data_IF_014373611443
#
_entry.id   IF_014373611443
#
_cell.length_a   1.000
_cell.length_b   1.000
_cell.length_c   1.000
_cell.angle_alpha   90.00
_cell.angle_beta   90.00
_cell.angle_gamma   90.00
#
_symmetry.space_group_name_H-M   'P 1'
#
loop_
_entity.id
_entity.type
_entity.pdbx_description
1 polymer ?
#
# COMPACT_ATOMS: atom_id res chain seq x y z
N UNK A 1 20.12 58.24 29.74
CA UNK A 1 18.71 57.94 29.25
C UNK A 1 18.77 56.87 27.61
N UNK A 2 20.45 56.51 27.44
CA UNK A 2 20.73 55.93 26.60
C UNK A 2 20.69 54.28 26.65
N UNK A 3 20.57 53.63 27.98
CA UNK A 3 20.71 52.04 27.82
C UNK A 3 19.60 51.29 28.00
N UNK A 4 18.43 51.32 27.92
CA UNK A 4 17.55 51.04 27.72
C UNK A 4 16.90 50.93 26.10
N UNK A 5 17.23 51.28 25.44
CA UNK A 5 17.05 51.56 23.70
C UNK A 5 17.30 49.73 22.99
N UNK A 6 18.60 49.44 23.55
CA UNK A 6 19.42 48.58 22.93
C UNK A 6 18.76 46.95 23.45
N UNK A 7 18.47 47.41 24.28
CA UNK A 7 17.57 45.54 24.53
C UNK A 7 16.47 45.36 24.23
N UNK A 8 15.45 46.26 23.93
CA UNK A 8 14.26 46.06 22.76
C UNK A 8 14.21 46.07 21.37
N UNK A 9 16.00 46.62 20.51
CA UNK A 9 16.14 46.25 19.45
C UNK A 9 16.66 44.69 19.35
N UNK A 10 17.56 44.36 19.92
CA UNK A 10 17.57 42.60 20.49
C UNK A 10 16.87 41.84 20.18
N UNK A 11 15.77 42.35 21.14
CA UNK A 11 15.13 40.97 20.77
C UNK A 11 13.89 41.24 20.36
N UNK A 12 13.71 42.23 19.28
CA UNK A 12 12.88 42.17 17.85
C UNK A 12 13.62 41.40 17.18
N UNK A 13 14.76 41.67 16.86
CA UNK A 13 15.67 41.17 15.95
C UNK A 13 16.16 39.18 16.37
N UNK A 14 16.07 39.03 17.35
CA UNK A 14 15.42 37.41 17.89
C UNK A 14 14.72 36.82 17.65
N UNK A 15 13.30 37.68 17.72
CA UNK A 15 11.54 37.08 17.06
C UNK A 15 11.99 36.85 16.01
N UNK A 16 12.19 37.85 15.00
CA UNK A 16 11.94 37.99 13.74
C UNK A 16 13.13 37.01 13.14
N UNK A 17 14.17 36.32 13.37
CA UNK A 17 15.07 35.76 13.47
C UNK A 17 14.81 34.25 13.67
N UNK A 18 14.17 33.89 14.85
CA UNK A 18 13.33 32.68 15.36
C UNK A 18 12.06 32.52 14.64
N UNK A 19 11.30 33.32 14.00
CA UNK A 19 9.98 32.83 13.15
C UNK A 19 10.84 32.63 11.32
N UNK A 20 11.76 33.13 11.07
CA UNK A 20 12.57 32.67 9.89
C UNK A 20 12.86 31.46 10.47
N UNK A 21 13.59 31.10 11.08
CA UNK A 21 14.16 29.70 11.38
C UNK A 21 12.94 28.86 11.83
N UNK A 22 11.54 28.80 12.40
CA UNK A 22 10.39 28.37 12.32
C UNK A 22 9.71 28.34 10.74
N UNK A 23 10.04 29.20 9.88
CA UNK A 23 8.94 28.80 8.93
C UNK A 23 10.14 27.95 7.43
N UNK A 24 11.26 28.26 8.13
CA UNK A 24 12.13 27.51 7.26
C UNK A 24 12.52 25.81 7.46
N UNK A 25 12.05 25.53 9.09
CA UNK A 25 11.93 24.28 9.50
C UNK A 25 10.26 23.58 8.95
N UNK A 26 9.52 24.33 9.27
CA UNK A 26 8.28 23.90 8.33
C UNK A 26 8.40 23.43 7.04
N UNK A 27 8.63 24.54 6.21
CA UNK A 27 8.73 24.00 4.79
C UNK A 27 9.68 22.73 4.55
N UNK A 28 10.75 22.45 5.39
CA UNK A 28 11.42 21.08 4.78
C UNK A 28 10.91 19.74 6.10
N UNK A 29 9.88 20.13 6.88
CA UNK A 29 8.99 19.33 7.64
C UNK A 29 7.90 18.87 6.36
N UNK A 30 7.10 19.39 5.92
CA UNK A 30 6.27 19.63 4.89
C UNK A 30 6.62 18.66 3.93
N UNK A 31 8.03 18.69 3.21
CA UNK A 31 8.42 18.29 2.05
C UNK A 31 8.85 17.04 2.55
N UNK A 32 10.15 17.04 3.21
CA UNK A 32 10.19 15.78 4.05
C UNK A 32 9.24 14.62 4.35
N UNK A 33 7.78 14.83 4.83
CA UNK A 33 6.38 14.15 5.11
C UNK A 33 5.91 13.57 3.92
N UNK A 34 5.80 14.81 2.81
CA UNK A 34 5.37 15.01 1.31
C UNK A 34 6.26 13.55 0.36
N UNK A 35 7.26 13.63 0.39
CA UNK A 35 8.44 12.73 0.02
C UNK A 35 8.62 10.94 0.81
N UNK A 36 8.21 11.20 2.23
CA UNK A 36 7.93 9.74 3.09
C UNK A 36 6.97 9.18 2.46
N UNK A 37 5.49 10.37 2.37
CA UNK A 37 3.99 9.33 1.71
C UNK A 37 4.13 8.87 0.56
N UNK A 38 5.03 9.97 -0.53
CA UNK A 38 4.86 9.02 -1.95
C UNK A 38 5.99 7.87 -2.13
N UNK A 39 6.93 7.76 -1.32
CA UNK A 39 7.91 6.51 -0.85
C UNK A 39 7.27 5.43 -0.39
N UNK A 40 6.05 5.49 0.85
CA UNK A 40 5.55 4.59 1.17
C UNK A 40 3.98 4.20 0.76
N UNK A 41 3.85 5.04 -0.08
CA UNK A 41 2.18 4.62 -0.90
C UNK A 41 2.66 3.51 -1.80
N UNK A 42 3.56 3.55 -2.26
CA UNK A 42 3.55 2.61 -3.92
C UNK A 42 4.05 1.75 -3.15
N UNK A 43 5.14 1.04 -2.36
CA UNK A 43 5.35 -0.25 -0.86
C UNK A 43 3.78 -1.01 -0.68
N UNK A 44 3.03 -0.14 0.31
CA UNK A 44 1.98 -0.15 0.30
C UNK A 44 1.21 -0.91 -0.59
N UNK A 45 0.57 -0.15 -1.58
CA UNK A 45 0.47 -0.63 -2.70
C UNK A 45 0.33 -2.11 -3.66
N UNK A 46 1.68 -2.16 -3.19
CA UNK A 46 2.36 -3.32 -3.73
C UNK A 46 1.76 -4.85 -3.10
N UNK A 47 1.81 -4.06 -2.00
CA UNK A 47 2.08 -5.45 -0.53
C UNK A 47 0.68 -5.59 -0.87
N UNK A 48 -0.58 -4.58 -0.66
CA UNK A 48 -1.98 -5.38 -1.21
C UNK A 48 -2.04 -6.01 -2.18
N UNK A 49 -1.37 -5.51 -2.92
CA UNK A 49 -1.76 -6.16 -4.40
C UNK A 49 -0.97 -7.27 -4.60
N UNK A 50 0.36 -7.93 -3.71
CA UNK A 50 0.81 -8.86 -3.97
C UNK A 50 -0.01 -10.03 -2.67
N UNK A 51 -1.03 -9.55 -2.29
CA UNK A 51 -1.95 -10.28 -1.12
C UNK A 51 -2.96 -10.82 -1.80
N UNK A 52 -2.89 -10.10 -2.74
CA UNK A 52 -4.09 -10.57 -4.06
C UNK A 52 -3.89 -11.54 -4.58
N UNK A 53 -4.83 -12.92 -4.82
CA UNK A 53 -4.11 -13.76 -4.91
C UNK A 53 -5.38 -15.34 -5.48
N UNK A 54 -5.34 -16.00 -6.64
CA UNK A 54 -6.28 -17.18 -6.40
C UNK A 54 -6.31 -18.19 -5.53
N UNK A 55 -7.28 -19.32 -5.08
CA UNK A 55 -7.44 -20.22 -4.61
C UNK A 55 -8.26 -21.16 -5.76
N UNK A 56 -7.11 -21.54 -6.16
CA UNK A 56 -7.94 -22.94 -7.09
C UNK A 56 -8.48 -23.67 -6.48
N UNK A 57 -9.76 -24.31 -6.65
CA UNK A 57 -10.20 -25.57 -6.07
C UNK A 57 -9.69 -26.77 -7.16
N UNK A 58 -9.23 -27.85 -6.32
CA UNK A 58 -9.47 -29.03 -7.13
C UNK A 58 -9.71 -30.41 -6.58
N UNK A 59 -10.51 -30.46 -8.02
CA UNK A 59 -11.78 -31.82 -7.97
C UNK A 59 -11.17 -32.93 -6.68
N UNK A 60 -11.71 -33.81 -6.10
CA UNK A 60 -11.33 -34.65 -4.93
C UNK A 60 -10.70 -35.61 -6.12
N UNK A 61 -11.13 -35.82 -7.24
CA UNK A 61 -10.56 -37.42 -8.07
C UNK A 61 -9.08 -36.78 -8.41
N UNK A 62 -9.31 -35.66 -8.93
CA UNK A 62 -7.87 -35.31 -8.91
C UNK A 62 -6.47 -36.20 -8.93
N UNK A 63 -5.70 -36.80 -9.92
CA UNK A 63 -4.37 -37.41 -9.68
C UNK A 63 -3.36 -36.48 -9.16
N UNK A 64 -2.40 -36.54 -8.28
CA UNK A 64 -1.52 -36.13 -7.22
C UNK A 64 -0.30 -35.56 -8.53
N UNK A 65 -0.08 -36.42 -9.40
CA UNK A 65 0.65 -36.48 -10.85
C UNK A 65 -0.01 -34.88 -11.17
N UNK A 66 -1.11 -35.29 -11.41
CA UNK A 66 -1.78 -33.73 -12.94
C UNK A 66 -2.22 -32.29 -11.38
N UNK A 67 -2.10 -32.85 -10.14
CA UNK A 67 -1.99 -31.20 -9.88
C UNK A 67 -0.13 -30.91 -9.75
N UNK A 68 0.37 -31.91 -9.18
CA UNK A 68 2.14 -31.01 -9.73
C UNK A 68 1.86 -30.78 -10.86
N UNK A 69 1.92 -31.04 -11.78
CA UNK A 69 1.91 -30.72 -13.20
C UNK A 69 1.38 -29.34 -13.93
N UNK A 70 -0.36 -29.43 -13.12
CA UNK A 70 -0.62 -27.94 -13.02
C UNK A 70 0.41 -26.82 -12.12
N UNK A 71 0.63 -27.00 -10.78
CA UNK A 71 1.48 -26.05 -9.71
C UNK A 71 2.43 -26.02 -10.53
N UNK A 72 3.43 -26.83 -11.27
CA UNK A 72 4.70 -26.45 -12.19
C UNK A 72 4.52 -26.02 -13.45
N UNK A 73 3.35 -25.66 -13.84
CA UNK A 73 2.77 -25.11 -15.10
C UNK A 73 2.56 -23.53 -14.70
N UNK A 74 1.84 -23.42 -13.81
CA UNK A 74 1.32 -21.98 -12.89
C UNK A 74 2.39 -21.41 -12.65
N UNK A 75 3.79 -22.28 -11.84
CA UNK A 75 5.13 -22.13 -11.66
C UNK A 75 5.83 -20.86 -12.37
N UNK A 76 5.63 -21.23 -13.57
CA UNK A 76 7.00 -20.48 -14.83
C UNK A 76 6.33 -19.44 -15.46
N UNK A 77 5.20 -19.24 -15.23
CA UNK A 77 4.59 -17.88 -15.79
C UNK A 77 5.23 -16.96 -15.01
N UNK A 78 5.04 -16.01 -15.40
CA UNK A 78 6.36 -14.78 -15.29
C UNK A 78 4.78 -13.81 -14.31
N UNK A 79 3.65 -13.98 -14.24
CA UNK A 79 2.59 -13.04 -13.29
C UNK A 79 2.45 -13.55 -11.73
N UNK A 80 3.42 -14.88 -12.05
CA UNK A 80 2.98 -15.69 -10.69
C UNK A 80 4.43 -15.05 -9.50
N UNK A 81 3.91 -14.79 -8.62
CA UNK A 81 4.81 -14.60 -7.30
C UNK A 81 5.47 -16.05 -6.26
N UNK A 82 4.19 -16.42 -6.14
CA UNK A 82 4.51 -17.69 -5.31
C UNK A 82 2.63 -18.65 -5.76
N UNK A 83 3.55 -20.00 -5.67
CA UNK A 83 2.08 -20.99 -5.55
C UNK A 83 2.55 -22.22 -4.53
N UNK A 84 1.43 -22.49 -3.76
CA UNK A 84 1.50 -23.19 -2.23
C UNK A 84 0.12 -24.25 -2.89
N UNK A 85 0.55 -25.36 -2.71
CA UNK A 85 -0.48 -26.63 -2.73
C UNK A 85 -0.79 -26.70 -1.71
N UNK A 86 -1.94 -26.79 -1.26
CA UNK A 86 -3.02 -27.04 0.24
C UNK A 86 -3.76 -28.55 0.02
N UNK A 87 -3.50 -29.54 0.50
CA UNK A 87 -3.91 -30.44 0.73
C UNK A 87 -5.22 -30.76 1.89
N UNK A 88 -6.18 -31.56 1.81
CA UNK A 88 -7.31 -31.52 1.96
C UNK A 88 -7.27 -31.33 3.95
N UNK A 89 -5.93 -31.90 4.30
CA UNK A 89 -5.55 -32.16 5.50
C UNK A 89 -4.98 -31.08 6.18
N UNK A 90 -4.26 -30.20 5.38
CA UNK A 90 -3.81 -29.32 5.52
C UNK A 90 -4.71 -28.03 5.85
N UNK A 91 -5.69 -27.32 4.85
CA UNK A 91 -7.03 -26.91 4.62
C UNK A 91 -7.26 -27.30 5.90
N UNK A 92 -7.84 -28.02 6.65
CA UNK A 92 -8.81 -28.68 8.04
C UNK A 92 -7.88 -27.85 9.04
N UNK A 93 -6.30 -28.21 9.16
CA UNK A 93 -5.47 -27.70 10.07
C UNK A 93 -5.70 -26.88 9.99
N UNK A 94 -5.38 -25.31 8.23
CA UNK A 94 -5.78 -24.37 8.75
C UNK A 94 -7.12 -23.46 9.01
N UNK A 95 -8.33 -23.92 9.25
CA UNK A 95 -9.65 -23.61 9.34
C UNK A 95 -9.74 -23.78 10.83
N UNK A 96 -9.31 -25.15 11.45
CA UNK A 96 -8.88 -25.13 13.05
C UNK A 96 -8.09 -23.93 13.61
N UNK A 97 -7.39 -23.81 12.76
CA UNK A 97 -6.30 -22.55 13.72
C UNK A 97 -7.10 -21.26 13.64
N UNK A 98 -7.78 -20.85 12.63
CA UNK A 98 -8.84 -19.38 12.51
C UNK A 98 -10.03 -19.92 13.12
N UNK A 99 -10.83 -21.00 13.44
CA UNK A 99 -12.28 -20.62 13.56
C UNK A 99 -12.14 -21.76 15.56
N UNK A 100 -11.25 -22.55 15.99
CA UNK A 100 -11.29 -23.20 16.93
C UNK A 100 -11.44 -24.38 16.57
N UNK A 101 -11.50 -25.49 17.60
CA UNK A 101 -10.89 -26.88 17.62
C UNK A 101 -12.84 -26.77 17.84
N UNK A 102 -13.79 -26.34 18.17
CA UNK A 102 -15.17 -26.39 18.53
C UNK A 102 -16.12 -26.05 16.84
N UNK A 103 -15.21 -25.83 15.75
CA UNK A 103 -15.88 -26.17 14.90
C UNK A 103 -16.00 -27.40 14.17
N UNK A 104 -15.26 -28.22 13.98
CA UNK A 104 -15.26 -29.82 13.38
C UNK A 104 -15.78 -30.45 14.47
N UNK A 105 -15.92 -29.87 15.77
CA UNK A 105 -17.43 -30.78 16.64
C UNK A 105 -18.91 -30.62 16.38
N UNK A 106 -19.06 -29.15 15.36
CA UNK A 106 -19.99 -28.36 15.27
C UNK A 106 -20.43 -29.29 13.68
N UNK A 107 -19.48 -29.69 12.88
CA UNK A 107 -19.76 -30.63 11.56
C UNK A 107 -20.34 -31.72 12.06
N UNK A 108 -20.10 -32.45 12.83
CA UNK A 108 -20.51 -33.68 13.30
C UNK A 108 -19.69 -34.73 12.37
N UNK A 109 -20.18 -35.94 12.25
CA UNK A 109 -19.72 -36.88 11.61
C UNK A 109 -19.74 -36.96 10.57
N UNK A 110 -19.94 -35.58 9.40
CA UNK A 110 -19.94 -35.20 8.11
C UNK A 110 -18.32 -35.80 7.85
N UNK A 111 -18.29 -36.09 6.47
CA UNK A 111 -17.20 -36.01 5.66
C UNK A 111 -16.47 -34.87 5.54
N UNK A 112 -15.45 -34.75 6.21
CA UNK A 112 -14.60 -33.29 5.92
C UNK A 112 -14.88 -32.88 4.33
N UNK A 113 -15.66 -31.84 4.50
CA UNK A 113 -16.37 -30.99 3.01
C UNK A 113 -14.81 -30.63 1.78
N UNK A 114 -13.55 -29.95 2.86
CA UNK A 114 -12.76 -29.07 2.17
C UNK A 114 -11.97 -30.18 1.08
N UNK A 115 -11.90 -29.19 0.24
CA UNK A 115 -10.74 -29.49 -1.22
C UNK A 115 -9.69 -29.80 -1.04
N UNK A 116 -8.57 -29.94 -1.91
CA UNK A 116 -6.94 -29.68 -1.78
C UNK A 116 -7.32 -28.28 -2.83
N UNK A 117 -6.69 -27.65 -2.60
CA UNK A 117 -6.42 -26.18 -3.20
C UNK A 117 -5.00 -25.83 -3.34
N UNK A 118 -4.82 -24.98 -4.59
CA UNK A 118 -3.82 -23.91 -5.01
C UNK A 118 -3.93 -22.74 -4.80
N UNK A 119 -3.08 -22.18 -4.20
CA UNK A 119 -2.98 -20.85 -3.70
C UNK A 119 -2.04 -20.23 -4.88
N UNK A 120 -2.46 -19.49 -5.54
CA UNK A 120 -1.25 -18.56 -6.13
C UNK A 120 -1.49 -17.21 -6.03
N UNK A 121 -0.25 -16.67 -5.52
CA UNK A 121 -0.27 -15.08 -5.50
C UNK A 121 0.65 -14.38 -6.50
N UNK A 122 0.21 -13.21 -6.86
CA UNK A 122 0.42 -12.37 -7.86
C UNK A 122 1.37 -11.44 -8.12
N UNK A 123 2.29 -10.85 -9.10
CA UNK A 123 3.36 -9.94 -9.09
C UNK A 123 2.39 -8.87 -8.81
N UNK A 124 2.79 -7.62 -8.46
CA UNK A 124 2.01 -6.48 -8.31
C UNK A 124 1.58 -6.17 -9.40
N UNK A 125 2.10 -5.93 -10.49
CA UNK A 125 1.96 -5.43 -11.94
C UNK A 125 0.41 -6.23 -12.66
N UNK A 126 0.39 -7.35 -12.61
CA UNK A 126 -0.10 -8.45 -12.94
C UNK A 126 -1.60 -8.33 -11.78
N UNK A 127 -1.85 -8.16 -10.44
CA UNK A 127 -2.97 -7.68 -9.86
C UNK A 127 -3.88 -7.05 -9.93
N UNK A 128 -4.42 -7.00 -11.46
CA UNK A 128 -5.50 -5.97 -11.77
C UNK A 128 -6.34 -6.97 -12.92
N UNK A 129 -7.42 -6.07 -12.71
CA UNK A 129 -8.61 -6.83 -13.27
C UNK A 129 -8.76 -7.61 -14.27
N UNK A 130 -7.65 -6.99 -15.40
CA UNK A 130 -8.16 -7.72 -17.32
C UNK A 130 -6.90 -8.38 -17.11
N UNK A 131 -6.01 -8.80 -16.40
CA UNK A 131 -4.92 -10.20 -16.35
C UNK A 131 -5.40 -11.25 -15.04
N UNK A 132 -6.19 -11.09 -14.23
CA UNK A 132 -6.34 -12.00 -13.61
C UNK A 132 -8.06 -12.78 -14.15
N UNK A 133 -8.50 -11.54 -15.12
CA UNK A 133 -10.14 -12.32 -15.71
C UNK A 133 -9.43 -13.40 -16.62
N UNK A 134 -8.42 -12.71 -17.40
CA UNK A 134 -7.79 -13.60 -18.47
C UNK A 134 -7.33 -14.88 -17.60
N UNK A 135 -6.58 -14.87 -16.43
CA UNK A 135 -5.82 -16.02 -16.07
C UNK A 135 -7.39 -17.18 -14.91
N UNK A 136 -8.00 -16.59 -14.78
CA UNK A 136 -9.28 -17.28 -14.25
C UNK A 136 -9.62 -17.96 -15.25
N UNK A 137 -10.15 -17.07 -15.98
CA UNK A 137 -10.56 -18.42 -17.51
C UNK A 137 -9.84 -19.42 -17.88
N UNK A 138 -8.07 -19.06 -17.67
CA UNK A 138 -7.25 -20.22 -18.31
C UNK A 138 -7.13 -21.33 -17.13
N UNK A 139 -7.95 -21.59 -16.28
CA UNK A 139 -7.64 -21.76 -14.92
C UNK A 139 -8.41 -22.79 -14.79
N UNK A 140 -10.22 -22.05 -14.69
CA UNK A 140 -10.98 -22.85 -15.40
C UNK A 140 -11.21 -23.82 -16.39
N UNK A 141 -10.39 -23.81 -17.59
CA UNK A 141 -10.57 -24.36 -18.79
C UNK A 141 -9.61 -25.91 -18.57
N UNK A 142 -8.58 -26.02 -17.15
CA UNK A 142 -8.02 -26.95 -16.57
C UNK A 142 -9.26 -27.96 -16.28
N UNK A 143 -9.18 -29.55 -17.00
CA UNK A 143 -10.36 -30.46 -15.99
C UNK A 143 -10.27 -31.05 -14.71
N UNK A 144 -8.88 -30.64 -14.10
CA UNK A 144 -9.13 -31.29 -12.54
C UNK A 144 -9.01 -29.53 -11.76
N UNK A 145 -9.27 -29.06 -12.18
CA UNK A 145 -9.89 -27.68 -11.50
C UNK A 145 -11.55 -27.43 -11.30
N UNK A 146 -11.85 -27.61 -9.99
CA UNK A 146 -13.35 -27.13 -10.04
C UNK A 146 -13.96 -26.24 -10.19
N UNK A 147 -12.92 -25.08 -9.36
CA UNK A 147 -13.96 -23.41 -9.37
C UNK A 147 -12.56 -22.59 -9.14
N UNK A 148 -12.45 -21.60 -9.39
CA UNK A 148 -11.28 -20.44 -8.94
C UNK A 148 -12.26 -19.58 -8.07
N UNK A 149 -11.64 -19.28 -6.74
CA UNK A 149 -12.17 -18.53 -6.14
C UNK A 149 -10.88 -17.32 -5.56
N UNK A 150 -11.41 -16.21 -6.02
CA UNK A 150 -11.04 -14.91 -5.40
C UNK A 150 -11.80 -13.84 -5.11
N UNK A 151 -11.13 -12.41 -4.46
CA UNK A 151 -12.05 -11.59 -3.89
C UNK A 151 -11.91 -10.48 -4.62
N UNK A 152 -13.09 -11.44 -5.75
CA UNK A 152 -13.40 -9.82 -6.85
C UNK A 152 -13.81 -8.36 -6.70
N UNK A 153 -14.34 -8.55 -5.44
CA UNK A 153 -15.15 -6.97 -4.63
C UNK A 153 -13.73 -6.34 -4.01
N UNK A 154 -12.64 -6.72 -4.06
CA UNK A 154 -11.81 -6.30 -3.34
C UNK A 154 -10.79 -5.83 -4.50
N UNK A 155 -10.48 -6.57 -5.51
CA UNK A 155 -9.33 -6.45 -6.51
C UNK A 155 -9.94 -4.66 -7.23
N UNK A 156 -11.64 -5.23 -7.94
CA UNK A 156 -11.95 -4.30 -8.30
C UNK A 156 -11.91 -2.91 -7.61
N UNK A 157 -11.90 -3.00 -6.18
CA UNK A 157 -12.38 -1.42 -5.16
C UNK A 157 -11.07 -1.04 -4.81
N UNK A 158 -9.76 -1.87 -4.60
CA UNK A 158 -8.34 -1.46 -4.92
C UNK A 158 -8.04 -1.08 -6.21
N UNK A 159 -7.83 -1.19 -7.44
CA UNK A 159 -7.80 -0.83 -8.61
C UNK A 159 -8.76 0.73 -8.78
N UNK A 160 -9.91 0.84 -8.33
CA UNK A 160 -10.43 1.89 -8.65
C UNK A 160 -10.20 2.83 -8.01
N UNK A 161 -9.73 2.93 -6.46
CA UNK A 161 -9.65 3.65 -5.44
C UNK A 161 -8.18 3.95 -5.67
N UNK A 162 -7.20 3.16 -5.75
CA UNK A 162 -6.07 3.97 -5.81
C UNK A 162 -5.59 5.23 -6.83
N UNK A 163 -6.57 4.76 -8.25
CA UNK A 163 -6.31 5.98 -8.94
C UNK A 163 -6.89 7.36 -8.22
N UNK A 164 -8.24 7.21 -7.35
CA UNK A 164 -8.64 8.46 -6.68
C UNK A 164 -7.62 8.55 -5.26
N UNK A 165 -6.82 7.65 -4.91
CA UNK A 165 -5.76 7.84 -3.67
C UNK A 165 -4.88 8.94 -4.22
N UNK A 166 -3.86 8.20 -5.63
CA UNK A 166 -2.98 9.14 -6.47
C UNK A 166 -3.65 10.32 -6.81
N UNK A 167 -4.92 10.57 -7.11
CA UNK A 167 -5.11 11.92 -7.22
C UNK A 167 -5.46 12.49 -6.92
N UNK A 168 -5.80 12.02 -5.57
CA UNK A 168 -6.43 12.96 -4.06
C UNK A 168 -4.91 13.67 -3.95
N UNK A 169 -3.60 12.52 -3.56
CA UNK A 169 -2.13 12.76 -2.78
C UNK A 169 -1.16 13.62 -4.10
N UNK A 170 -1.48 13.85 -5.40
CA UNK A 170 -1.51 14.86 -5.67
C UNK A 170 -1.97 16.14 -6.02
N UNK A 171 -3.30 16.52 -5.63
CA UNK A 171 -3.65 17.69 -5.26
C UNK A 171 -3.08 17.79 -4.25
N UNK A 172 -3.31 17.42 -2.65
CA UNK A 172 -2.50 17.59 -1.89
C UNK A 172 -0.86 17.63 -2.05
N UNK A 173 -0.14 17.39 -2.57
CA UNK A 173 1.03 17.93 -2.93
C UNK A 173 1.63 18.76 -3.71
N UNK A 174 0.36 19.71 -4.16
CA UNK A 174 0.37 20.92 -5.09
C UNK A 174 -0.19 21.74 -4.20
N UNK A 175 -0.93 21.29 -3.32
CA UNK A 175 -1.30 22.32 -2.35
C UNK A 175 -0.44 23.09 -1.23
N UNK A 176 1.03 21.86 -1.07
CA UNK A 176 1.37 21.88 -0.06
C UNK A 176 3.16 22.92 -0.44
N UNK A 177 2.76 22.32 -2.00
CA UNK A 177 4.14 22.98 -2.86
C UNK A 177 3.80 24.34 -2.87
N UNK A 178 2.66 25.16 -2.85
CA UNK A 178 1.86 26.33 -3.15
C UNK A 178 2.16 27.29 -1.35
N UNK A 179 2.08 26.28 -0.33
CA UNK A 179 1.84 27.01 1.09
C UNK A 179 3.67 27.36 0.96
N UNK A 180 4.79 26.16 0.41
CA UNK A 180 5.91 26.10 0.67
C UNK A 180 6.52 27.48 0.08
N UNK A 181 6.18 27.44 -1.19
CA UNK A 181 6.38 28.95 -2.22
C UNK A 181 5.60 30.11 -1.15
N UNK A 182 4.64 30.26 -0.91
CA UNK A 182 4.30 31.72 -0.05
C UNK A 182 5.34 31.32 1.33
N UNK A 183 5.42 30.57 1.72
CA UNK A 183 6.21 30.69 2.93
C UNK A 183 7.34 30.99 2.76
N UNK A 184 8.24 30.40 1.89
CA UNK A 184 9.69 31.30 1.30
C UNK A 184 9.89 32.54 1.03
N UNK A 185 8.59 33.10 0.44
CA UNK A 185 8.55 34.78 -0.52
C UNK A 185 7.86 35.33 1.10
N UNK A 186 7.20 34.98 1.81
CA UNK A 186 7.57 35.78 2.80
C UNK A 186 8.58 35.79 4.30
N UNK A 187 9.17 34.79 3.57
CA UNK A 187 10.35 34.92 4.67
C UNK A 187 11.72 35.65 4.14
N UNK A 188 11.77 35.28 2.99
CA UNK A 188 12.64 36.24 2.03
C UNK A 188 12.78 38.08 2.14
N UNK A 189 11.14 38.04 2.15
CA UNK A 189 10.66 39.81 2.31
C UNK A 189 10.67 39.69 3.36
N UNK A 190 10.54 39.19 4.84
CA UNK A 190 10.71 39.41 6.18
C UNK A 190 12.32 39.62 6.42
N UNK A 191 12.90 38.87 6.01
CA UNK A 191 15.05 38.92 5.94
C UNK A 191 15.33 40.36 5.54
N UNK A 192 14.49 40.74 4.07
CA UNK A 192 15.26 41.86 3.22
C UNK A 192 14.85 42.90 4.02
N UNK A 193 13.63 43.43 4.48
CA UNK A 193 13.01 44.23 5.34
C UNK A 193 14.15 44.66 6.79
N UNK A 194 14.31 43.94 7.47
CA UNK A 194 15.05 43.29 8.49
C UNK A 194 16.33 44.14 8.71
N UNK A 195 17.10 44.19 7.25
CA UNK A 195 18.28 44.22 6.92
C UNK A 195 18.26 45.85 6.27
N UNK A 196 17.48 46.28 5.81
CA UNK A 196 17.26 47.78 5.19
C UNK A 196 17.51 48.36 6.57
N UNK A 197 17.20 48.42 7.76
CA UNK A 197 17.40 49.22 8.61
C UNK A 197 19.05 49.39 9.50
N UNK A 198 19.51 48.27 8.72
CA UNK A 198 21.13 48.17 9.42
C UNK A 198 21.97 48.58 8.68
N UNK A 199 21.59 49.06 6.90
CA UNK A 199 22.37 49.81 5.65
C UNK A 199 22.35 51.38 6.04
N UNK A 200 21.51 51.65 6.75
CA UNK A 200 20.94 53.54 7.14
C UNK A 200 21.27 54.18 8.24
N UNK A 201 22.60 53.63 9.08
CA UNK A 201 22.72 54.19 10.20
C UNK A 201 24.65 54.29 9.74
#
# INVERSE_FOLDING_TARGET
>A
MMYSENKSTKRRFAGSYFASLISIALVLFVLGMYAFLMSYTEKLLDYVRENIGFEVVIKSNAKESSIKSLKDEISKKKYVKSVEYISKEEATNRLKEDLGDDFLEWLGDVENPLLPSIDIRFVSDYANIDSMAMVEKWLENKSIVKEVIYQKGLTNTINTNINKVKFVLFIVSVILLFIAIILISHTIRLSVYSKRFIVRS
#
